data_IF_984613133549
#
_entry.id   IF_984613133549
#
_cell.length_a   1.000
_cell.length_b   1.000
_cell.length_c   1.000
_cell.angle_alpha   90.00
_cell.angle_beta   90.00
_cell.angle_gamma   90.00
#
_symmetry.space_group_name_H-M   'P 1'
#
loop_
_entity.id
_entity.type
_entity.pdbx_description
1 polymer ?
#
# COMPACT_ATOMS: atom_id res chain seq x y z
N UNK A 1 -8.55 4.87 -11.86
CA UNK A 1 -6.99 5.23 -11.57
C UNK A 1 -6.46 3.49 -10.65
N UNK A 2 -5.37 2.93 -11.45
CA UNK A 2 -4.50 1.98 -10.92
C UNK A 2 -3.04 2.46 -10.16
N UNK A 3 -3.11 2.15 -9.01
CA UNK A 3 -1.31 1.89 -8.25
C UNK A 3 -1.06 0.80 -8.51
N UNK A 4 0.11 0.61 -8.25
CA UNK A 4 1.23 -0.18 -8.16
C UNK A 4 1.89 -0.66 -7.05
N UNK A 5 1.32 -1.64 -5.51
CA UNK A 5 2.00 -1.57 -4.61
C UNK A 5 3.16 -2.60 -4.66
N UNK A 6 4.20 -2.38 -3.91
CA UNK A 6 5.23 -3.46 -3.55
C UNK A 6 4.98 -3.99 -2.47
N UNK A 7 5.01 -5.39 -2.15
CA UNK A 7 4.83 -5.64 -1.24
C UNK A 7 6.03 -6.63 -0.92
N UNK A 8 7.29 -6.29 -0.47
CA UNK A 8 8.21 -7.81 0.00
C UNK A 8 8.66 -7.55 -1.67
N UNK A 9 8.62 -8.92 -2.23
CA UNK A 9 8.63 -9.21 -3.40
C UNK A 9 7.65 -9.65 -4.54
N UNK A 10 6.72 -8.94 -4.12
CA UNK A 10 5.66 -8.94 -4.77
C UNK A 10 5.34 -7.98 -5.34
N UNK A 11 4.72 -7.59 -6.55
CA UNK A 11 3.99 -6.18 -7.28
C UNK A 11 2.38 -6.37 -7.43
N UNK A 12 1.52 -5.66 -6.59
CA UNK A 12 -0.12 -6.11 -7.11
C UNK A 12 -0.68 -4.47 -7.36
N UNK A 13 -1.05 -4.93 -8.38
CA UNK A 13 -1.82 -3.79 -8.96
C UNK A 13 -3.28 -3.64 -8.86
N UNK A 14 -3.35 -2.62 -8.16
CA UNK A 14 -5.04 -2.35 -7.85
C UNK A 14 -5.41 -1.46 -8.09
N UNK A 15 -6.82 -1.60 -8.71
CA UNK A 15 -8.44 -0.61 -9.19
C UNK A 15 -8.40 0.38 -8.07
N UNK A 16 -8.11 1.46 -8.22
CA UNK A 16 -8.25 2.60 -6.93
C UNK A 16 -9.88 3.26 -7.50
N UNK A 17 -10.24 3.08 -8.70
CA UNK A 17 -11.45 4.00 -8.66
C UNK A 17 -11.45 5.00 -9.15
N UNK A 18 -12.21 6.02 -8.51
CA UNK A 18 -11.53 7.74 -8.54
C UNK A 18 -10.67 7.90 -7.49
N UNK A 19 -10.01 6.81 -6.92
CA UNK A 19 -9.17 7.55 -5.82
C UNK A 19 -9.33 7.72 -4.55
N UNK A 20 -10.36 7.98 -4.01
CA UNK A 20 -11.42 8.59 -2.82
C UNK A 20 -10.92 7.90 -1.87
N UNK A 21 -10.67 7.00 -2.05
CA UNK A 21 -10.53 6.23 -0.45
C UNK A 21 -8.68 6.26 0.29
N UNK A 22 -8.36 6.35 1.40
CA UNK A 22 -7.29 6.49 1.86
C UNK A 22 -5.79 5.69 1.74
N UNK A 23 -4.99 6.55 1.74
CA UNK A 23 -3.67 6.28 2.07
C UNK A 23 -3.44 4.35 2.50
N UNK A 24 -3.92 4.33 3.87
CA UNK A 24 -3.91 3.42 4.89
C UNK A 24 -4.78 2.46 4.46
N UNK A 25 -6.02 2.58 3.58
CA UNK A 25 -7.02 1.49 2.84
C UNK A 25 -5.65 0.90 1.72
N UNK A 26 -5.00 1.80 0.83
CA UNK A 26 -4.07 0.87 -0.30
C UNK A 26 -3.30 -0.05 0.27
N UNK A 27 -2.33 0.54 1.23
CA UNK A 27 -1.46 -1.23 2.13
C UNK A 27 -2.54 -2.35 2.15
N UNK A 28 -3.71 -2.04 3.26
CA UNK A 28 -4.42 -2.30 3.54
C UNK A 28 -4.78 -3.65 2.75
N UNK A 29 -5.40 -3.09 1.17
CA UNK A 29 -6.02 -3.70 0.35
C UNK A 29 -4.93 -4.64 -0.46
N UNK A 30 -3.32 -4.00 -0.48
CA UNK A 30 -2.59 -4.91 -1.03
C UNK A 30 -2.32 -6.26 -0.45
N UNK A 31 -2.10 -5.77 1.20
CA UNK A 31 -2.12 -7.10 2.01
C UNK A 31 -2.68 -8.17 1.28
N UNK A 32 -4.25 -7.71 1.81
CA UNK A 32 -5.20 -9.12 1.15
C UNK A 32 -4.75 -10.15 0.04
N UNK A 33 -4.10 -9.45 -0.63
CA UNK A 33 -3.64 -9.96 -2.17
C UNK A 33 -2.18 -10.68 -1.38
N UNK A 34 -1.38 -10.17 -1.01
CA UNK A 34 -0.09 -10.76 -0.45
C UNK A 34 -0.36 -11.78 -0.03
N UNK A 35 -1.18 -11.75 1.54
CA UNK A 35 -1.08 -12.59 2.60
C UNK A 35 -2.65 -12.78 2.98
N UNK A 36 -2.89 -14.06 2.68
CA UNK A 36 -4.40 -14.88 3.45
C UNK A 36 -4.79 -14.87 4.89
N UNK A 37 -3.71 -13.96 5.49
CA UNK A 37 -3.51 -13.87 7.20
C UNK A 37 -4.09 -12.50 7.37
N UNK A 38 -3.76 -11.88 6.20
CA UNK A 38 -4.08 -10.32 6.46
C UNK A 38 -2.95 -10.01 7.51
N UNK A 39 -1.72 -9.72 7.32
CA UNK A 39 -0.63 -9.63 8.20
C UNK A 39 -0.32 -10.03 9.12
N UNK A 40 -0.94 -11.17 10.08
CA UNK A 40 -1.05 -12.40 10.97
C UNK A 40 0.36 -12.91 10.47
N UNK A 41 0.79 -13.20 9.19
CA UNK A 41 1.99 -14.12 9.18
C UNK A 41 3.65 -13.59 8.56
N UNK A 42 2.95 -12.43 8.31
CA UNK A 42 4.47 -10.95 7.81
C UNK A 42 4.39 -9.49 8.09
N UNK A 43 4.04 -9.29 9.15
CA UNK A 43 3.36 -7.78 9.58
C UNK A 43 1.99 -6.87 8.52
N UNK A 44 1.32 -6.23 9.81
CA UNK A 44 0.34 -5.52 9.24
C UNK A 44 1.40 -4.32 8.58
N UNK A 45 0.59 -3.78 7.41
CA UNK A 45 1.62 -2.58 6.66
C UNK A 45 1.23 -1.14 7.73
N UNK A 46 2.50 -0.51 7.86
CA UNK A 46 2.54 0.50 8.85
C UNK A 46 2.57 1.54 7.83
N UNK A 47 2.89 1.84 6.66
CA UNK A 47 3.20 2.95 5.94
C UNK A 47 3.04 2.20 4.20
N UNK A 48 3.02 3.57 3.72
CA UNK A 48 2.66 3.36 2.31
C UNK A 48 4.01 4.71 1.83
N UNK A 49 5.04 4.18 1.08
CA UNK A 49 5.90 5.18 0.79
C UNK A 49 6.23 5.16 -0.98
N UNK A 50 6.67 6.46 -1.47
CA UNK A 50 7.05 6.89 -2.59
C UNK A 50 8.51 6.35 -3.13
N UNK A 51 8.42 6.03 -4.21
CA UNK A 51 10.31 5.83 -4.87
C UNK A 51 11.01 7.06 -3.71
N UNK A 52 12.03 6.74 -3.61
CA UNK A 52 12.68 7.52 -2.54
C UNK A 52 12.56 7.42 -1.05
N UNK A 53 11.50 6.47 -0.55
CA UNK A 53 11.07 6.08 0.72
C UNK A 53 10.42 7.78 1.33
N UNK A 54 9.83 8.33 0.55
CA UNK A 54 8.78 8.99 0.91
C UNK A 54 7.44 9.12 1.71
N UNK A 55 7.24 8.98 2.38
CA UNK A 55 6.15 8.35 3.46
C UNK A 55 4.87 9.38 3.02
N UNK A 56 3.92 8.74 2.85
CA UNK A 56 2.53 8.92 2.08
C UNK A 56 1.58 9.65 3.62
N UNK A 57 0.90 10.55 3.81
CA UNK A 57 0.05 10.99 4.96
C UNK A 57 -1.17 9.15 4.88
N UNK A 58 -1.08 9.00 6.18
CA UNK A 58 -2.08 7.69 5.66
C UNK A 58 -3.50 7.75 5.71
N UNK A 59 -3.86 9.15 6.17
CA UNK A 59 -5.14 9.89 5.96
C UNK A 59 -5.74 10.78 4.30
N UNK A 60 -4.53 10.70 3.90
CA UNK A 60 -4.77 11.57 2.36
C UNK A 60 -5.63 10.48 1.33
N UNK A 61 -5.81 11.17 0.77
CA UNK A 61 -6.49 10.23 -0.47
C UNK A 61 -5.59 9.83 -1.52
N UNK A 62 -5.95 8.79 -2.28
CA UNK A 62 -5.53 8.28 -3.00
C UNK A 62 -4.58 9.05 -4.21
N UNK A 63 -6.06 9.59 -4.55
CA UNK A 63 -5.61 11.19 -5.76
C UNK A 63 -5.13 11.74 -5.47
N UNK A 64 -5.31 12.37 -4.25
CA UNK A 64 -4.44 14.03 -4.16
C UNK A 64 -3.00 13.39 -3.61
N UNK A 65 -2.77 12.43 -3.50
CA UNK A 65 -1.33 11.95 -2.97
C UNK A 65 -0.42 11.30 -4.08
N UNK A 66 -0.96 10.48 -4.95
CA UNK A 66 -0.41 9.50 -5.79
C UNK A 66 -0.84 9.57 -7.57
N UNK A 67 -0.19 9.72 -8.48
CA UNK A 67 -0.45 9.35 -10.27
C UNK A 67 -1.07 8.10 -10.48
N UNK A 68 -1.37 8.23 -11.00
CA UNK A 68 -2.16 6.68 -12.04
C UNK A 68 -1.21 6.38 -12.78
N UNK A 69 -0.86 4.93 -12.42
CA UNK A 69 -0.30 3.86 -12.77
C UNK A 69 1.23 3.88 -11.53
N UNK A 70 1.12 5.02 -10.53
CA UNK A 70 2.03 5.13 -9.76
C UNK A 70 2.70 3.59 -9.15
N UNK A 71 3.57 3.31 -8.88
CA UNK A 71 4.81 2.57 -8.25
C UNK A 71 4.92 3.01 -6.74
N UNK A 72 4.03 2.53 -5.74
CA UNK A 72 4.63 3.03 -4.22
C UNK A 72 4.97 1.38 -3.48
N UNK A 73 5.24 1.52 -1.90
CA UNK A 73 5.92 0.67 -1.43
C UNK A 73 5.49 0.24 -0.10
N UNK A 74 4.36 -0.94 0.64
CA UNK A 74 4.00 -1.26 1.99
C UNK A 74 5.66 -1.68 2.70
N UNK A 75 5.41 -0.64 3.83
CA UNK A 75 6.33 -1.28 4.88
C UNK A 75 5.50 -1.45 5.62
N UNK A 76 6.00 -3.07 6.23
CA UNK A 76 5.23 -3.77 7.47
C UNK A 76 5.23 -3.73 8.78
N UNK A 77 4.92 -3.67 9.51
CA UNK A 77 5.22 -4.66 10.93
C UNK A 77 6.10 -5.20 11.50
N UNK A 78 7.87 -5.20 11.34
CA UNK A 78 8.11 -6.04 11.78
C UNK A 78 8.47 -6.79 13.43
N UNK A 79 7.73 -6.25 14.03
CA UNK A 79 7.50 -7.01 15.50
C UNK A 79 6.72 -7.79 15.01
N UNK A 80 6.04 -8.60 14.43
CA UNK A 80 5.67 -9.55 14.53
C UNK A 80 6.85 -11.04 13.94
N UNK A 81 8.31 -10.56 13.96
CA UNK A 81 9.29 -12.04 13.31
C UNK A 81 10.02 -12.18 14.45
#
# INVERSE_FOLDING_TARGET
MYVFVHVREKVIKLSCGDGTQSISWLGNAAMVFYDSTLGKKYGSPVAVRKEGGVACDPNGRVCDTLDDNQHVFAELDESIV
#
